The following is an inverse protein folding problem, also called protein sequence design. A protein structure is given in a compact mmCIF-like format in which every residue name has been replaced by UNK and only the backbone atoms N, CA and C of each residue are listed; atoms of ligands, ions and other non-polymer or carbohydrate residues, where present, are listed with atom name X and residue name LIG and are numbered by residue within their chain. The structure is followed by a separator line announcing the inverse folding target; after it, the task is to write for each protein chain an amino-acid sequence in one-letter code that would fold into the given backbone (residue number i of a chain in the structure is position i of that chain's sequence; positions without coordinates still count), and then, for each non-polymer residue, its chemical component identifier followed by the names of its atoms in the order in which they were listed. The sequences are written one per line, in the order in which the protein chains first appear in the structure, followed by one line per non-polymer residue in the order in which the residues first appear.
data_IF_966411835572
#
_entry.id   IF_966411835572
#
_cell.length_a   1.000
_cell.length_b   1.000
_cell.length_c   1.000
_cell.angle_alpha   90.00
_cell.angle_beta   90.00
_cell.angle_gamma   90.00
#
_symmetry.space_group_name_H-M   'P 1'
#
loop_
_entity.id
_entity.type
_entity.pdbx_description
1 polymer ?
#
# COMPACT_ATOMS: atom_id res chain seq x y z
N UNK A 1 -18.95 -18.35 7.16
CA UNK A 1 -19.04 -17.11 6.95
C UNK A 1 -17.56 -16.99 8.06
N UNK A 2 -17.17 -15.12 8.29
CA UNK A 2 -15.83 -14.97 8.78
C UNK A 2 -16.41 -15.31 10.53
N UNK A 3 -17.48 -15.83 11.09
CA UNK A 3 -17.65 -16.46 12.18
C UNK A 3 -17.43 -15.96 13.46
N UNK A 4 -16.61 -14.68 13.23
CA UNK A 4 -16.22 -13.56 14.31
C UNK A 4 -16.89 -12.52 14.47
N UNK A 5 -17.18 -11.82 15.74
CA UNK A 5 -17.69 -10.52 16.48
C UNK A 5 -17.15 -9.18 15.81
N UNK A 6 -16.68 -8.18 15.05
CA UNK A 6 -16.16 -6.94 15.50
C UNK A 6 -16.64 -5.60 16.05
N UNK A 7 -15.94 -5.40 17.12
CA UNK A 7 -16.67 -4.47 17.52
C UNK A 7 -15.66 -3.10 17.38
N UNK A 8 -16.33 -2.15 16.39
CA UNK A 8 -16.07 -1.00 15.92
C UNK A 8 -16.35 0.80 16.69
N UNK A 9 -15.30 0.74 17.39
CA UNK A 9 -15.19 1.62 18.67
C UNK A 9 -14.48 3.29 17.89
N UNK A 10 -14.49 3.24 16.67
CA UNK A 10 -14.21 4.57 15.90
C UNK A 10 -13.98 4.52 14.25
N UNK A 11 -13.30 5.30 13.45
CA UNK A 11 -13.60 4.73 12.06
C UNK A 11 -12.53 4.23 11.90
N UNK A 12 -12.60 2.93 10.79
CA UNK A 12 -11.61 1.99 10.10
C UNK A 12 -11.63 2.38 8.90
N UNK A 13 -10.61 2.60 8.75
CA UNK A 13 -9.63 2.73 7.24
C UNK A 13 -9.30 1.65 6.53
N UNK A 14 -10.47 0.89 5.98
CA UNK A 14 -10.39 -0.40 5.12
C UNK A 14 -9.96 -0.25 3.50
N UNK A 15 -9.59 1.04 3.14
CA UNK A 15 -9.19 1.69 1.75
C UNK A 15 -7.88 2.78 2.09
N UNK A 16 -6.55 2.36 2.70
CA UNK A 16 -5.78 3.32 2.48
C UNK A 16 -5.47 4.44 1.12
N UNK A 17 -5.30 5.05 0.81
CA UNK A 17 -4.96 6.36 -0.21
C UNK A 17 -3.31 6.67 0.05
N UNK A 18 -2.74 6.89 -1.20
CA UNK A 18 -1.51 6.85 -1.63
C UNK A 18 -1.14 8.52 -0.79
N UNK A 19 0.03 7.98 -0.52
CA UNK A 19 0.41 9.54 0.06
C UNK A 19 1.15 10.38 -0.91
N UNK A 20 1.24 11.85 -0.11
CA UNK A 20 1.42 13.17 -1.15
C UNK A 20 2.85 12.84 -2.51
N UNK A 21 3.80 12.11 -2.79
CA UNK A 21 4.46 11.36 -2.97
C UNK A 21 4.60 9.89 -3.26
N UNK A 22 3.90 9.32 -4.12
CA UNK A 22 3.84 7.74 -4.04
C UNK A 22 5.25 7.30 -4.52
N UNK A 23 5.54 6.12 -4.07
CA UNK A 23 6.53 5.19 -4.58
C UNK A 23 6.68 4.74 -5.75
N UNK A 24 5.86 4.88 -5.98
CA UNK A 24 5.50 4.57 -7.99
C UNK A 24 6.12 5.43 -8.49
N UNK A 25 6.47 6.99 -8.51
CA UNK A 25 7.33 8.23 -8.50
C UNK A 25 8.72 7.28 -9.31
N UNK A 26 9.23 6.59 -8.01
CA UNK A 26 10.70 6.12 -7.61
C UNK A 26 10.91 4.86 -8.43
N UNK A 27 9.63 3.90 -8.22
CA UNK A 27 9.88 2.44 -9.06
C UNK A 27 10.40 2.41 -10.92
N UNK A 28 11.28 2.16 -11.24
CA UNK A 28 12.06 2.07 -12.08
C UNK A 28 12.67 0.66 -12.63
N UNK A 29 13.02 -0.18 -13.88
CA UNK A 29 13.53 -1.26 -13.90
C UNK A 29 14.56 -0.63 -14.62
N UNK A 30 16.03 -0.95 -14.26
CA UNK A 30 17.04 -0.49 -15.20
C UNK A 30 17.66 -1.38 -16.55
N UNK A 31 18.56 -0.85 -16.99
CA UNK A 31 18.92 -1.49 -18.36
C UNK A 31 19.14 -3.25 -18.28
N UNK A 32 19.95 -3.59 -16.74
CA UNK A 32 19.95 -5.05 -16.34
C UNK A 32 18.85 -5.76 -16.18
N UNK A 33 17.51 -5.00 -16.22
CA UNK A 33 16.68 -5.65 -15.40
C UNK A 33 16.41 -5.87 -13.97
N UNK A 34 16.98 -4.93 -13.58
CA UNK A 34 16.55 -4.96 -11.88
C UNK A 34 15.96 -3.88 -11.62
N UNK A 35 15.14 -3.80 -10.42
CA UNK A 35 14.12 -3.19 -9.76
C UNK A 35 14.60 -1.96 -9.11
N UNK A 36 14.21 -0.68 -9.23
CA UNK A 36 15.16 0.37 -8.16
C UNK A 36 13.75 0.97 -7.74
N UNK A 37 14.32 1.54 -6.37
CA UNK A 37 12.82 2.37 -5.79
C UNK A 37 11.36 1.76 -5.47
N UNK A 38 11.76 0.14 -5.00
CA UNK A 38 10.81 -1.13 -4.59
C UNK A 38 10.62 -1.02 -2.94
N UNK A 39 11.96 -0.34 -2.38
CA UNK A 39 12.42 -0.50 -1.02
C UNK A 39 13.24 0.88 -0.62
#
# INVERSE_FOLDING_TARGET
GAEFVVAICGEIMTMPGLPRVPAANNIRIDADGRIDGLF
#
